data_IF_533602333151
#
_entry.id   IF_533602333151
#
_cell.length_a   1.000
_cell.length_b   1.000
_cell.length_c   1.000
_cell.angle_alpha   90.00
_cell.angle_beta   90.00
_cell.angle_gamma   90.00
#
_symmetry.space_group_name_H-M   'P 1'
#
loop_
_entity.id
_entity.type
_entity.pdbx_description
1 polymer ?
#
# COMPACT_ATOMS: atom_id res chain seq x y z
N UNK A 1 67.89 16.05 14.06
CA UNK A 1 67.11 17.03 15.02
C UNK A 1 65.84 17.23 14.56
N UNK A 2 64.97 16.77 15.97
CA UNK A 2 63.49 16.86 15.77
C UNK A 2 63.19 18.45 15.22
N UNK A 3 62.36 18.49 14.90
CA UNK A 3 61.23 19.87 14.87
C UNK A 3 59.99 19.08 14.41
N UNK A 4 59.09 19.17 15.53
CA UNK A 4 57.46 18.96 15.38
C UNK A 4 56.83 20.18 14.50
N UNK A 5 55.57 19.97 14.12
CA UNK A 5 54.34 21.16 13.90
C UNK A 5 53.33 20.23 13.21
N UNK A 6 52.61 19.70 14.37
CA UNK A 6 51.40 19.47 14.46
C UNK A 6 50.68 20.37 14.00
N UNK A 7 49.43 20.96 13.32
CA UNK A 7 48.61 22.08 12.94
C UNK A 7 47.37 21.61 12.83
N UNK A 8 46.66 21.73 14.33
CA UNK A 8 45.37 21.54 13.84
C UNK A 8 44.62 22.49 13.61
N UNK A 9 43.29 22.43 12.93
CA UNK A 9 42.24 23.73 12.65
C UNK A 9 41.31 22.79 12.21
N UNK A 10 40.46 22.25 12.59
CA UNK A 10 39.43 23.09 13.49
C UNK A 10 38.39 23.56 12.24
N UNK A 11 37.70 22.23 11.84
CA UNK A 11 36.62 22.94 10.55
C UNK A 11 35.59 21.84 11.12
N UNK A 12 34.65 22.29 11.74
CA UNK A 12 33.27 21.48 12.24
C UNK A 12 32.09 21.60 10.38
N UNK A 13 32.52 20.91 9.74
CA UNK A 13 31.65 20.64 8.90
C UNK A 13 30.94 19.79 9.27
N UNK A 14 30.16 19.85 10.05
CA UNK A 14 28.65 19.53 9.96
C UNK A 14 28.01 19.25 8.65
N UNK A 15 28.20 19.16 7.60
CA UNK A 15 27.10 18.55 7.10
C UNK A 15 25.92 17.78 7.23
N UNK A 16 25.22 18.98 7.83
CA UNK A 16 23.69 19.01 8.47
C UNK A 16 23.35 18.87 6.74
N UNK A 17 23.30 17.54 6.08
CA UNK A 17 22.20 17.12 5.18
C UNK A 17 21.16 17.17 5.55
N UNK A 18 20.51 17.89 6.24
CA UNK A 18 18.77 18.10 6.54
C UNK A 18 18.01 18.37 4.82
N UNK A 19 18.21 17.70 4.28
CA UNK A 19 17.38 17.52 3.15
C UNK A 19 16.73 16.43 3.19
N UNK A 20 16.23 16.16 3.97
CA UNK A 20 14.51 15.36 4.13
C UNK A 20 13.75 16.73 3.83
N UNK A 21 13.19 16.85 2.72
CA UNK A 21 12.46 17.27 1.95
C UNK A 21 11.98 15.94 1.56
N UNK A 22 11.51 15.29 2.45
CA UNK A 22 10.55 14.18 2.06
C UNK A 22 9.09 14.22 1.70
N UNK A 23 8.71 14.07 0.54
CA UNK A 23 7.87 14.10 -0.29
C UNK A 23 7.97 12.50 -0.05
N UNK A 24 7.04 11.88 0.89
CA UNK A 24 6.80 10.18 1.30
C UNK A 24 6.36 9.55 -0.22
N UNK A 25 7.00 8.79 -0.93
CA UNK A 25 6.49 8.61 -1.98
C UNK A 25 5.10 8.41 -2.06
N UNK A 26 3.96 8.27 -2.84
CA UNK A 26 3.20 8.36 -2.65
C UNK A 26 2.69 6.61 -2.41
N UNK A 27 1.38 6.28 -2.66
CA UNK A 27 1.02 4.48 -2.08
C UNK A 27 1.10 3.61 -3.32
N UNK A 28 1.98 2.92 -3.24
CA UNK A 28 2.29 2.21 -4.88
C UNK A 28 1.28 0.92 -5.01
N UNK A 29 0.90 0.06 -6.25
CA UNK A 29 0.42 -0.74 -6.56
C UNK A 29 0.47 -1.85 -5.41
N UNK A 30 1.72 -2.41 -5.04
CA UNK A 30 1.72 -3.37 -3.86
C UNK A 30 0.71 -2.52 -2.75
N UNK A 31 0.59 -1.58 -2.27
CA UNK A 31 -0.11 -0.83 -1.29
C UNK A 31 -1.89 -1.04 -1.45
N UNK A 32 -1.98 -0.83 -2.76
CA UNK A 32 -3.21 -0.89 -3.25
C UNK A 32 -3.88 -2.52 -3.52
N UNK A 33 -2.90 -3.40 -3.71
CA UNK A 33 -3.17 -4.57 -3.66
C UNK A 33 -3.39 -5.46 -2.07
N UNK A 34 -2.14 -4.91 -1.31
CA UNK A 34 -2.67 -5.41 -0.22
C UNK A 34 -4.21 -4.69 1.03
N UNK A 35 -4.25 -3.74 0.12
CA UNK A 35 -5.81 -2.97 1.14
C UNK A 35 -6.79 -3.68 0.35
N UNK A 36 -6.85 -3.91 -1.17
CA UNK A 36 -7.93 -4.52 -1.62
C UNK A 36 -8.05 -6.12 -0.90
N UNK A 37 -6.91 -6.64 -1.20
CA UNK A 37 -6.97 -8.25 0.04
C UNK A 37 -7.72 -7.66 1.34
N UNK A 38 -6.85 -7.17 2.01
CA UNK A 38 -7.72 -6.63 3.23
C UNK A 38 -9.15 -6.24 3.40
N UNK A 39 -9.47 -5.47 2.12
CA UNK A 39 -11.34 -4.96 2.08
C UNK A 39 -12.08 -6.36 1.98
N UNK A 40 -11.74 -6.82 1.04
CA UNK A 40 -12.49 -7.97 0.60
C UNK A 40 -12.01 -9.12 1.78
N UNK A 41 -10.99 -9.51 2.23
CA UNK A 41 -11.24 -10.45 3.56
C UNK A 41 -12.16 -10.06 4.64
N UNK A 42 -12.31 -8.88 4.91
CA UNK A 42 -13.32 -8.15 6.09
C UNK A 42 -15.04 -8.24 5.68
N UNK A 43 -14.84 -7.99 4.21
CA UNK A 43 -16.24 -8.23 3.51
C UNK A 43 -16.49 -9.64 3.70
N UNK A 44 -15.74 -10.98 2.90
CA UNK A 44 -16.29 -11.85 2.95
C UNK A 44 -16.81 -12.49 3.89
N UNK A 45 -15.44 -12.19 4.94
CA UNK A 45 -16.15 -13.09 6.60
C UNK A 45 -17.36 -12.78 6.91
N UNK A 46 -17.68 -11.21 7.21
CA UNK A 46 -18.97 -10.90 6.99
C UNK A 46 -20.26 -11.40 6.31
N UNK A 47 -19.90 -11.37 5.02
CA UNK A 47 -20.94 -12.13 4.60
C UNK A 47 -21.12 -13.30 4.46
N UNK A 48 -19.93 -14.28 4.46
CA UNK A 48 -20.26 -15.68 5.12
C UNK A 48 -20.04 -16.44 6.26
N UNK A 49 -20.05 -14.96 7.33
CA UNK A 49 -19.67 -15.47 8.90
C UNK A 49 -18.25 -16.32 8.38
N UNK A 50 -17.48 -16.45 8.16
CA UNK A 50 -16.42 -17.75 8.67
C UNK A 50 -14.96 -16.65 8.75
N UNK A 51 -14.73 -17.03 9.96
CA UNK A 51 -13.26 -16.41 10.05
C UNK A 51 -12.11 -16.21 9.54
N UNK A 52 -11.92 -18.24 9.10
CA UNK A 52 -10.68 -17.71 7.96
C UNK A 52 -10.60 -17.75 6.69
N UNK A 53 -12.25 -16.88 6.35
CA UNK A 53 -12.36 -16.47 5.21
C UNK A 53 -10.74 -15.30 4.82
N UNK A 54 -10.48 -15.40 3.71
CA UNK A 54 -9.09 -15.08 2.99
C UNK A 54 -9.34 -14.46 1.70
N UNK A 55 -9.00 -13.60 1.01
CA UNK A 55 -9.42 -13.00 -0.08
C UNK A 55 -7.89 -12.44 -0.57
N UNK A 56 -6.96 -13.42 -1.89
CA UNK A 56 -5.79 -13.08 -2.02
C UNK A 56 -5.96 -12.88 -3.63
N UNK A 57 -5.22 -11.63 -4.20
CA UNK A 57 -4.75 -11.06 -5.10
C UNK A 57 -3.76 -12.11 -6.17
N UNK A 58 -3.94 -12.75 -7.11
CA UNK A 58 -3.03 -13.56 -7.95
C UNK A 58 -2.08 -13.08 -8.85
N UNK A 59 -2.66 -12.42 -9.66
CA UNK A 59 -2.92 -11.07 -10.78
C UNK A 59 -2.97 -10.21 -10.64
N UNK A 60 -2.17 -8.65 -10.73
CA UNK A 60 -2.71 -7.23 -10.36
C UNK A 60 -2.42 -6.84 -11.52
N UNK A 61 -1.82 -7.46 -12.81
CA UNK A 61 -1.07 -6.77 -13.60
C UNK A 61 -1.75 -5.67 -14.24
N UNK A 62 -3.50 -5.38 -14.73
CA UNK A 62 -4.17 -4.59 -15.30
C UNK A 62 -4.90 -3.59 -13.96
N UNK A 63 -4.13 -3.62 -12.76
CA UNK A 63 -4.27 -2.83 -11.67
C UNK A 63 -3.69 -1.56 -12.10
N UNK A 64 -4.55 -0.27 -11.87
CA UNK A 64 -4.05 0.84 -11.61
C UNK A 64 -3.98 1.91 -10.57
N UNK A 65 -3.41 2.79 -10.10
CA UNK A 65 -3.61 3.54 -8.92
C UNK A 65 -2.72 4.92 -9.37
N UNK A 66 -4.67 5.95 -8.84
CA UNK A 66 -3.93 7.17 -9.09
C UNK A 66 -4.30 8.00 -7.36
N UNK A 67 -3.49 8.97 -7.13
CA UNK A 67 -3.32 9.64 -5.93
C UNK A 67 -3.13 10.72 -5.65
N UNK A 68 -4.14 11.37 -4.95
CA UNK A 68 -4.03 12.76 -4.72
C UNK A 68 -3.77 12.67 -3.22
N UNK A 69 -2.21 13.64 -3.14
CA UNK A 69 -2.38 14.28 -1.57
C UNK A 69 -2.91 15.16 -1.09
N UNK A 70 -3.33 14.90 0.20
CA UNK A 70 -4.30 15.80 1.15
C UNK A 70 -3.60 16.87 1.86
N UNK A 71 -4.12 18.10 2.70
CA UNK A 71 -3.19 18.91 3.64
C UNK A 71 -2.62 18.21 4.66
N UNK A 72 -3.41 16.98 5.02
CA UNK A 72 -2.75 16.02 6.65
C UNK A 72 -1.62 15.41 6.39
N UNK A 73 -1.28 15.17 4.87
CA UNK A 73 -0.56 14.04 4.37
C UNK A 73 -0.85 12.53 4.13
N UNK A 74 -2.02 12.77 4.20
CA UNK A 74 -2.92 10.85 3.83
C UNK A 74 -3.07 11.54 2.34
N UNK A 75 -3.31 10.29 1.75
CA UNK A 75 -3.66 10.43 0.48
C UNK A 75 -4.82 9.36 -0.17
N UNK A 76 -5.48 9.96 -1.01
CA UNK A 76 -7.05 10.01 -1.19
C UNK A 76 -6.44 9.15 -2.96
N UNK A 77 -6.29 7.86 -2.68
CA UNK A 77 -6.37 7.04 -4.13
C UNK A 77 -7.33 6.42 -4.76
N UNK A 78 -7.48 6.58 -6.27
CA UNK A 78 -8.74 5.75 -7.12
C UNK A 78 -7.39 4.79 -7.23
N UNK A 79 -8.31 4.17 -6.84
CA UNK A 79 -8.55 2.20 -7.17
C UNK A 79 -8.73 1.61 -8.72
N UNK A 80 -8.20 1.15 -9.68
CA UNK A 80 -9.12 1.05 -10.36
C UNK A 80 -8.41 -0.46 -11.59
N UNK A 81 -9.11 -0.97 -12.31
CA UNK A 81 -8.73 -2.21 -13.65
C UNK A 81 -8.96 -3.29 -13.22
N UNK A 82 -7.95 -4.09 -13.77
CA UNK A 82 -8.52 -5.73 -13.87
C UNK A 82 -7.89 -6.34 -12.57
N UNK A 83 -8.45 -7.36 -11.77
CA UNK A 83 -7.68 -8.04 -11.22
C UNK A 83 -7.79 -9.66 -11.24
N UNK A 84 -6.91 -10.09 -10.85
CA UNK A 84 -6.99 -11.96 -10.68
C UNK A 84 -7.29 -12.05 -9.02
N UNK A 85 -8.78 -12.40 -8.97
CA UNK A 85 -9.06 -12.56 -7.36
C UNK A 85 -8.96 -14.17 -6.72
N UNK A 86 -8.98 -14.90 -5.78
CA UNK A 86 -9.50 -15.68 -5.02
C UNK A 86 -9.93 -15.99 -3.75
N UNK A 87 -10.97 -16.34 -3.85
CA UNK A 87 -11.56 -16.74 -2.48
C UNK A 87 -10.63 -17.97 -1.48
N UNK A 88 -10.45 -17.96 -0.45
CA UNK A 88 -10.53 -19.45 0.79
C UNK A 88 -10.86 -19.31 1.82
N UNK A 89 -11.37 -20.38 2.45
CA UNK A 89 -11.85 -20.96 3.46
C UNK A 89 -10.79 -22.05 4.31
N UNK A 90 -9.98 -21.46 5.66
CA UNK A 90 -8.97 -22.49 6.09
C UNK A 90 -8.21 -22.47 4.80
N UNK A 91 -7.85 -21.79 4.48
CA UNK A 91 -6.25 -21.65 3.33
C UNK A 91 -7.13 -22.87 2.12
N UNK A 92 -8.56 -23.32 2.00
CA UNK A 92 -8.63 -24.53 0.75
C UNK A 92 -9.11 -22.69 -0.22
N UNK A 93 -9.46 -23.39 -1.43
CA UNK A 93 -9.68 -22.19 -2.03
C UNK A 93 -11.31 -22.37 -2.54
N UNK A 94 -12.31 -21.93 -2.39
CA UNK A 94 -14.01 -21.61 -2.53
C UNK A 94 -14.17 -21.97 -4.05
N UNK A 95 -12.98 -22.04 -4.85
CA UNK A 95 -13.27 -21.72 -6.14
C UNK A 95 -12.34 -22.82 -7.06
N UNK A 96 -12.21 -23.61 -7.69
CA UNK A 96 -10.66 -23.93 -8.35
C UNK A 96 -9.91 -23.02 -9.40
N UNK A 97 -10.67 -21.98 -10.08
CA UNK A 97 -9.76 -21.41 -10.47
C UNK A 97 -9.86 -19.85 -9.97
N UNK A 98 -9.12 -18.89 -10.56
CA UNK A 98 -8.90 -17.23 -9.96
C UNK A 98 -10.47 -16.44 -10.84
N UNK A 99 -11.00 -15.81 -10.31
CA UNK A 99 -12.14 -14.74 -10.82
C UNK A 99 -11.46 -13.39 -11.75
N UNK A 100 -11.76 -12.87 -12.31
CA UNK A 100 -11.60 -11.60 -12.84
C UNK A 100 -12.63 -10.56 -11.87
N UNK A 101 -12.03 -9.87 -11.64
CA UNK A 101 -12.95 -8.37 -11.06
C UNK A 101 -12.38 -7.19 -11.37
N UNK A 102 -13.16 -6.59 -11.83
CA UNK A 102 -12.81 -5.32 -12.04
C UNK A 102 -13.23 -4.46 -11.10
N UNK A 103 -11.89 -3.88 -10.46
CA UNK A 103 -11.87 -2.59 -9.75
C UNK A 103 -12.37 -1.43 -9.63
N UNK A 104 -13.14 -0.41 -8.85
CA UNK A 104 -13.55 0.54 -9.29
C UNK A 104 -13.74 1.15 -7.10
N UNK A 105 -12.79 1.47 -6.72
CA UNK A 105 -12.84 2.02 -6.24
C UNK A 105 -11.64 3.19 -5.07
N UNK A 106 -12.31 3.52 -4.30
CA UNK A 106 -11.58 4.67 -3.62
C UNK A 106 -10.95 4.62 -2.07
N UNK A 107 -10.01 4.53 -1.91
CA UNK A 107 -8.42 4.35 -0.78
C UNK A 107 -7.93 5.55 0.01
N UNK A 108 -8.37 5.66 1.16
CA UNK A 108 -7.56 6.80 1.65
C UNK A 108 -6.73 6.13 2.57
N UNK A 109 -4.99 6.66 2.17
CA UNK A 109 -3.79 5.91 3.06
C UNK A 109 -3.20 7.18 4.02
N UNK A 110 -2.64 6.50 4.89
CA UNK A 110 -2.21 7.32 5.80
C UNK A 110 -0.60 7.20 5.99
N UNK A 111 0.23 7.68 5.78
CA UNK A 111 1.83 7.83 5.89
C UNK A 111 2.34 6.97 7.57
N UNK A 112 2.80 6.11 7.47
CA UNK A 112 3.00 4.90 8.77
C UNK A 112 4.51 5.19 8.72
N UNK A 113 4.88 4.27 9.66
CA UNK A 113 6.44 4.23 10.03
C UNK A 113 6.65 3.18 9.42
N UNK A 114 6.45 2.56 8.50
CA UNK A 114 6.94 1.56 7.28
C UNK A 114 5.71 1.63 6.01
N UNK A 115 5.76 2.42 5.02
CA UNK A 115 4.80 2.98 4.46
C UNK A 115 3.59 3.84 4.50
N UNK A 116 2.38 2.85 3.99
CA UNK A 116 1.40 3.03 3.95
C UNK A 116 0.17 2.66 4.93
N UNK A 117 -1.06 3.11 5.46
CA UNK A 117 -1.69 2.85 6.86
C UNK A 117 -2.96 2.59 5.76
N UNK A 118 -3.82 1.71 5.15
CA UNK A 118 -5.48 1.86 4.80
C UNK A 118 -6.48 2.61 5.74
N UNK A 119 -6.53 3.95 5.96
CA UNK A 119 -7.27 4.40 7.02
C UNK A 119 -8.45 4.23 6.64
N UNK A 120 -9.37 4.02 5.61
CA UNK A 120 -10.88 4.17 4.14
C UNK A 120 -11.08 3.14 3.46
N UNK A 121 -11.52 2.55 2.31
CA UNK A 121 -11.80 2.10 1.42
C UNK A 121 -13.31 2.14 1.11
N UNK A 122 -13.75 2.47 0.32
CA UNK A 122 -15.27 2.43 -0.53
C UNK A 122 -15.07 1.75 -1.41
N UNK A 123 -16.08 0.83 -2.31
CA UNK A 123 -16.05 0.08 -3.26
C UNK A 123 -17.35 0.75 -3.58
N UNK A 124 -16.94 1.38 -5.25
CA UNK A 124 -17.72 2.10 -5.84
C UNK A 124 -18.63 1.35 -7.16
N UNK A 125 -18.66 0.34 -7.09
CA UNK A 125 -19.24 -0.40 -8.02
C UNK A 125 -18.25 -1.88 -8.84
N UNK A 126 -17.48 -2.52 -8.18
CA UNK A 126 -16.64 -3.18 -8.19
C UNK A 126 -17.29 -4.51 -8.64
N UNK A 127 -17.69 -4.66 -9.95
CA UNK A 127 -18.02 -5.66 -10.97
C UNK A 127 -17.22 -7.51 -11.00
N UNK A 128 -17.38 -8.82 -10.38
CA UNK A 128 -17.00 -9.78 -10.45
C UNK A 128 -17.56 -10.68 -11.88
N UNK A 129 -16.69 -11.25 -12.34
CA UNK A 129 -16.60 -12.21 -13.72
C UNK A 129 -17.28 -13.75 -13.40
#
# INVERSE_FOLDING_TARGET
>A
MLTNRLGWISGCGLALALSACGSEAAPEKEDAVKAVERFYTEQGRQATSQRTWRFEVKDASGLEIDCTKLPNGDQDCRVSGNIQGLGSIGGQPTTPKTKEMRLKMTMKFRPASEGWELVDATDNGTSAG
#
